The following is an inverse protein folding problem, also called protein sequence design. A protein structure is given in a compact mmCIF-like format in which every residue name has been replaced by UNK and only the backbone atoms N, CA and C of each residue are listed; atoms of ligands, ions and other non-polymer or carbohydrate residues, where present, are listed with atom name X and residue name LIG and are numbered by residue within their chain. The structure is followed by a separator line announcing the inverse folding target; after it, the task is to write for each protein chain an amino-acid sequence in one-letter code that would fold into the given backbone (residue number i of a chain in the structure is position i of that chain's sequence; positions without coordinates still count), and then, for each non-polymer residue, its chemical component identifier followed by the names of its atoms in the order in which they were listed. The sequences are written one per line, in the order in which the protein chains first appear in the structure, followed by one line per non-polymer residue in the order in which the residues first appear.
data_IF_237621430456
#
_entry.id   IF_237621430456
#
_cell.length_a   1.000
_cell.length_b   1.000
_cell.length_c   1.000
_cell.angle_alpha   90.00
_cell.angle_beta   90.00
_cell.angle_gamma   90.00
#
_symmetry.space_group_name_H-M   'P 1'
#
loop_
_entity.id
_entity.type
_entity.pdbx_description
1 polymer ?
#
# COMPACT_ATOMS: atom_id res chain seq x y z
N UNK A 1 -9.94 13.60 8.17
CA UNK A 1 -10.58 12.66 6.77
C UNK A 1 -9.62 12.24 5.48
N UNK A 2 -9.78 10.87 5.29
CA UNK A 2 -8.73 10.68 4.68
C UNK A 2 -8.93 10.98 3.14
N UNK A 3 -8.73 12.37 2.93
CA UNK A 3 -8.49 12.42 1.85
C UNK A 3 -6.75 12.47 0.73
N UNK A 4 -5.98 12.42 1.73
CA UNK A 4 -4.54 12.06 1.81
C UNK A 4 -3.96 11.30 2.01
N UNK A 5 -3.16 10.10 1.54
CA UNK A 5 -2.61 8.95 1.20
C UNK A 5 -1.25 8.78 1.29
N UNK A 6 -0.59 7.69 1.80
CA UNK A 6 0.52 7.81 1.78
C UNK A 6 1.12 5.76 1.82
N UNK A 7 1.84 5.87 0.73
CA UNK A 7 1.41 4.21 0.43
C UNK A 7 2.89 3.86 0.32
N UNK A 8 3.10 2.82 1.08
CA UNK A 8 4.67 2.67 1.26
C UNK A 8 4.75 0.36 1.00
N UNK A 9 6.00 0.85 0.05
CA UNK A 9 6.14 -1.08 -0.13
C UNK A 9 7.65 -1.14 0.93
N UNK A 10 7.16 -2.18 1.28
CA UNK A 10 8.66 -2.53 1.83
C UNK A 10 9.04 -4.10 2.56
N UNK A 11 10.12 -4.30 2.66
CA UNK A 11 10.23 -6.04 3.17
C UNK A 11 10.92 -6.14 4.47
N UNK A 12 9.96 -7.22 5.07
CA UNK A 12 10.03 -7.69 6.36
C UNK A 12 10.35 -9.52 6.46
N UNK A 13 10.81 -9.49 7.34
CA UNK A 13 11.22 -11.15 8.04
C UNK A 13 10.21 -11.57 8.33
N UNK A 14 9.93 -12.72 7.84
CA UNK A 14 8.55 -13.60 8.87
C UNK A 14 9.00 -14.63 8.76
N UNK A 15 8.63 -15.19 10.19
CA UNK A 15 9.39 -16.48 10.37
C UNK A 15 11.15 -17.11 9.70
N UNK A 16 12.22 -15.94 9.27
CA UNK A 16 12.92 -16.51 8.75
C UNK A 16 12.94 -16.29 7.05
N UNK A 17 11.79 -15.88 6.27
CA UNK A 17 11.68 -15.53 5.19
C UNK A 17 11.39 -13.76 4.81
N UNK A 18 11.77 -13.26 3.95
CA UNK A 18 11.53 -11.96 3.58
C UNK A 18 9.60 -12.07 2.61
N UNK A 19 9.50 -11.19 2.94
CA UNK A 19 7.85 -10.90 2.43
C UNK A 19 8.41 -9.45 2.05
N UNK A 20 7.35 -9.12 1.27
CA UNK A 20 6.85 -7.99 0.75
C UNK A 20 5.57 -7.50 1.67
N UNK A 21 5.71 -6.31 2.08
CA UNK A 21 4.70 -5.44 2.64
C UNK A 21 3.90 -4.64 2.31
N UNK A 22 2.78 -4.20 1.60
CA UNK A 22 1.93 -2.94 0.93
C UNK A 22 1.41 -2.22 2.62
N UNK A 23 1.62 -0.91 2.84
CA UNK A 23 0.55 -0.39 3.85
C UNK A 23 0.45 0.71 3.20
N UNK A 24 -0.69 1.35 3.77
CA UNK A 24 -1.26 2.39 3.24
C UNK A 24 -2.09 3.27 4.82
N UNK A 25 -1.64 4.46 4.86
CA UNK A 25 -1.95 5.03 5.95
C UNK A 25 -2.50 6.59 5.20
N UNK A 26 -3.46 7.01 6.37
CA UNK A 26 -3.87 8.61 6.09
C UNK A 26 -2.58 9.12 6.34
N UNK A 27 -3.32 11.05 5.94
CA UNK A 27 -2.29 12.03 6.38
C UNK A 27 -2.10 11.86 8.50
N UNK A 28 -3.19 12.00 8.54
CA UNK A 28 -3.64 11.61 10.47
C UNK A 28 -2.33 10.08 11.10
N UNK A 29 -1.47 9.65 10.04
CA UNK A 29 -0.96 8.11 10.08
C UNK A 29 -1.61 7.24 10.67
N UNK A 30 -3.04 7.21 10.74
CA UNK A 30 -3.79 6.18 11.07
C UNK A 30 -4.01 4.84 9.65
N UNK A 31 -3.62 3.74 10.09
CA UNK A 31 -3.63 2.64 8.81
C UNK A 31 -4.78 2.59 8.10
N UNK A 32 -4.72 2.66 7.15
CA UNK A 32 -5.81 2.36 6.32
C UNK A 32 -5.92 0.72 6.15
N UNK A 33 -5.20 0.42 5.62
CA UNK A 33 -4.39 -1.00 5.87
C UNK A 33 -3.25 -1.78 5.44
N UNK A 34 -3.03 -3.26 5.58
CA UNK A 34 -1.79 -3.38 5.51
C UNK A 34 -2.40 -4.87 4.62
N UNK A 35 -1.14 -5.26 3.69
CA UNK A 35 -0.86 -6.01 2.70
C UNK A 35 0.43 -7.14 2.32
N UNK A 36 0.41 -8.40 3.17
CA UNK A 36 1.27 -8.94 3.29
C UNK A 36 1.79 -9.90 1.98
N UNK A 37 2.55 -9.87 1.15
CA UNK A 37 3.10 -11.06 0.08
C UNK A 37 4.13 -11.50 -0.17
N UNK A 38 3.97 -13.02 -0.31
CA UNK A 38 5.53 -13.75 -0.94
C UNK A 38 6.31 -12.97 -1.45
N UNK A 39 5.57 -12.31 -2.98
CA UNK A 39 6.50 -11.61 -4.26
C UNK A 39 5.86 -10.03 -4.38
N UNK A 40 6.98 -9.44 -4.92
CA UNK A 40 6.70 -8.30 -5.33
C UNK A 40 5.66 -8.53 -6.59
N UNK A 41 4.71 -7.94 -6.75
CA UNK A 41 3.29 -8.06 -7.79
C UNK A 41 2.70 -6.52 -7.87
N UNK A 42 2.99 -6.31 -9.32
CA UNK A 42 2.41 -4.97 -9.84
C UNK A 42 0.74 -5.15 -9.92
N UNK A 43 0.18 -5.86 -9.79
CA UNK A 43 -1.58 -6.47 -9.81
C UNK A 43 -1.54 -6.45 -8.07
N UNK A 44 -0.90 -6.92 -7.81
CA UNK A 44 -1.35 -6.96 -6.59
C UNK A 44 -1.19 -5.66 -5.62
N UNK A 45 -0.06 -4.28 -5.92
CA UNK A 45 -0.20 -3.33 -5.63
C UNK A 45 -1.52 -2.61 -6.03
N UNK A 46 -2.05 -2.92 -7.54
CA UNK A 46 -3.33 -2.41 -7.84
C UNK A 46 -4.36 -3.15 -7.03
N UNK A 47 -4.50 -4.11 -6.89
CA UNK A 47 -5.66 -4.64 -6.55
C UNK A 47 -5.77 -4.02 -4.49
N UNK A 48 -4.28 -4.04 -4.02
CA UNK A 48 -4.82 -2.78 -2.41
C UNK A 48 -5.05 -1.55 -2.39
N UNK A 49 -4.62 -0.98 -3.42
CA UNK A 49 -5.36 0.09 -3.93
C UNK A 49 -6.80 0.17 -4.47
N UNK A 50 -6.92 -0.37 -5.30
CA UNK A 50 -8.53 -0.62 -6.00
C UNK A 50 -9.81 -1.16 -4.39
N UNK A 51 -8.77 -1.98 -3.89
CA UNK A 51 -9.58 -2.27 -2.30
C UNK A 51 -10.07 -1.05 -1.59
N UNK A 52 -9.14 -0.48 -1.64
CA UNK A 52 -8.69 1.02 -0.13
C UNK A 52 -9.73 2.13 -1.19
N UNK A 53 -9.68 2.10 -2.16
CA UNK A 53 -10.23 3.35 -3.22
C UNK A 53 -12.00 2.58 -2.70
N UNK A 54 -12.02 1.27 -2.76
CA UNK A 54 -13.85 1.08 -2.94
C UNK A 54 -14.11 1.14 -0.82
N UNK A 55 -13.41 1.05 0.11
CA UNK A 55 -14.02 1.21 1.61
C UNK A 55 -13.58 2.84 1.94
N UNK A 56 -12.56 3.64 1.70
CA UNK A 56 -12.67 4.95 1.82
C UNK A 56 -12.64 6.40 0.67
N UNK A 57 -12.77 6.09 -0.24
CA UNK A 57 -13.51 6.80 -1.11
C UNK A 57 -12.26 7.01 -1.73
N UNK A 58 -12.03 7.71 -3.25
CA UNK A 58 -10.54 8.06 -3.61
C UNK A 58 -9.95 9.12 -2.85
N UNK A 59 -8.51 9.06 -3.07
CA UNK A 59 -7.49 10.05 -2.32
C UNK A 59 -7.98 11.17 -3.17
N UNK A 60 -7.54 12.66 -2.77
CA UNK A 60 -7.49 13.83 -3.77
C UNK A 60 -5.94 14.06 -4.15
N UNK A 61 -4.98 13.28 -3.23
CA UNK A 61 -3.82 13.23 -3.22
C UNK A 61 -3.04 11.77 -2.69
N UNK A 62 -2.20 11.11 -3.65
CA UNK A 62 -1.45 9.79 -3.26
C UNK A 62 0.10 9.99 -3.44
N UNK A 63 0.28 10.01 -2.33
CA UNK A 63 2.26 9.98 -2.18
C UNK A 63 2.67 8.48 -2.36
N UNK A 64 3.42 8.11 -3.15
CA UNK A 64 4.00 6.79 -2.69
C UNK A 64 5.82 6.73 -2.30
N UNK A 65 6.26 5.43 -1.57
CA UNK A 65 7.73 5.44 -2.28
C UNK A 65 8.06 4.91 -3.49
N UNK A 66 9.41 5.33 -3.91
CA UNK A 66 9.19 4.83 -5.34
C UNK A 66 9.50 3.91 -6.07
N UNK A 67 9.19 2.77 -4.85
CA UNK A 67 9.35 1.35 -5.22
C UNK A 67 8.22 1.29 -6.56
N UNK A 68 8.79 -0.07 -7.35
CA UNK A 68 8.54 -0.24 -8.66
C UNK A 68 7.10 -0.83 -8.65
N UNK A 69 6.68 -1.30 -7.84
CA UNK A 69 5.55 -2.02 -7.81
C UNK A 69 4.42 -1.08 -7.85
N UNK A 70 4.68 0.19 -7.12
CA UNK A 70 4.01 1.33 -6.74
C UNK A 70 3.38 2.23 -8.03
N UNK A 71 4.23 2.06 -9.31
CA UNK A 71 4.16 3.32 -9.90
C UNK A 71 2.79 2.61 -11.04
N UNK A 72 2.54 1.71 -10.83
CA UNK A 72 1.09 1.24 -11.29
C UNK A 72 -0.04 1.58 -10.55
N UNK A 73 -0.03 1.80 -9.04
CA UNK A 73 -0.76 2.25 -8.42
C UNK A 73 -1.80 3.58 -8.81
#
# INVERSE_FOLDING_TARGET
THFVWHLDETYIKVKGGWRYLYRAIDQERYTLDIQLRKTRDHQAAYMFMKRLVKVFGEPTALTTDKAPALLCA
#
